data_IF_737063353875
#
_entry.id   IF_737063353875
#
_cell.length_a   1.000
_cell.length_b   1.000
_cell.length_c   1.000
_cell.angle_alpha   90.00
_cell.angle_beta   90.00
_cell.angle_gamma   90.00
#
_symmetry.space_group_name_H-M   'P 1'
#
loop_
_entity.id
_entity.type
_entity.pdbx_description
1 polymer ?
#
# COMPACT_ATOMS: atom_id res chain seq x y z
N UNK A 1 4.67 54.48 53.19
CA UNK A 1 5.46 55.03 51.63
C UNK A 1 6.12 54.20 51.74
N UNK A 2 5.79 53.28 50.39
CA UNK A 2 5.15 53.14 48.83
C UNK A 2 6.42 53.08 47.95
N UNK A 3 6.74 52.23 47.11
CA UNK A 3 7.56 51.64 45.98
C UNK A 3 8.38 51.37 46.72
N UNK A 4 8.41 49.88 45.59
CA UNK A 4 9.02 48.95 45.65
C UNK A 4 8.59 47.49 45.05
N UNK A 5 8.64 47.35 43.33
CA UNK A 5 8.70 46.21 42.83
C UNK A 5 8.21 46.58 41.56
N UNK A 6 9.08 46.19 40.35
CA UNK A 6 8.68 45.48 39.00
C UNK A 6 9.47 45.55 38.75
N UNK A 7 11.06 44.58 38.82
CA UNK A 7 11.22 44.25 37.43
C UNK A 7 11.77 42.71 37.49
N UNK A 8 10.83 41.73 36.35
CA UNK A 8 10.87 40.60 35.84
C UNK A 8 11.58 39.31 36.50
N UNK A 9 11.42 38.30 36.97
CA UNK A 9 12.00 36.90 36.78
C UNK A 9 10.84 35.82 36.35
N UNK A 10 11.57 35.89 34.94
CA UNK A 10 11.02 34.72 34.17
C UNK A 10 10.97 33.31 35.00
N UNK A 11 10.06 32.68 35.15
CA UNK A 11 10.02 31.32 36.05
C UNK A 11 9.97 30.72 34.48
N UNK A 12 10.26 29.92 33.88
CA UNK A 12 10.37 28.73 33.01
C UNK A 12 9.58 27.63 33.02
N UNK A 13 7.95 27.63 33.00
CA UNK A 13 7.32 26.48 33.39
C UNK A 13 7.31 25.64 31.79
N UNK A 14 7.54 24.73 31.33
CA UNK A 14 8.26 23.90 30.53
C UNK A 14 6.63 23.26 30.80
N UNK A 15 5.39 23.39 30.20
CA UNK A 15 4.03 22.80 30.00
C UNK A 15 4.59 21.55 28.84
N UNK A 16 4.67 20.61 29.45
CA UNK A 16 4.67 19.66 28.24
C UNK A 16 2.93 19.41 28.20
N UNK A 17 2.86 19.73 27.18
CA UNK A 17 1.90 19.53 25.95
C UNK A 17 2.07 18.15 25.38
N UNK A 18 2.03 17.07 26.16
CA UNK A 18 1.49 15.73 25.32
C UNK A 18 -0.13 16.01 24.45
N UNK A 19 0.53 16.02 23.10
CA UNK A 19 -0.62 16.41 22.34
C UNK A 19 -0.86 15.06 22.14
N UNK A 20 -2.31 14.66 22.61
CA UNK A 20 -3.21 13.54 22.35
C UNK A 20 -3.47 13.73 20.79
N UNK A 21 -2.69 12.83 19.63
CA UNK A 21 -3.07 13.13 18.41
C UNK A 21 -4.43 12.31 18.56
N UNK A 22 -5.83 12.80 18.42
CA UNK A 22 -7.01 12.28 18.54
C UNK A 22 -6.68 12.07 17.39
N UNK A 23 -6.55 10.46 16.78
CA UNK A 23 -7.00 10.18 15.44
C UNK A 23 -8.33 10.29 15.09
N UNK A 24 -8.81 10.54 14.19
CA UNK A 24 -10.20 10.47 13.05
C UNK A 24 -10.92 9.51 13.51
N UNK A 25 -12.09 9.46 13.60
CA UNK A 25 -12.98 8.63 13.68
C UNK A 25 -12.84 7.85 11.91
N UNK A 26 -12.63 6.75 12.07
CA UNK A 26 -12.45 5.62 10.80
C UNK A 26 -14.15 6.18 9.88
N UNK A 27 -14.93 5.72 10.68
CA UNK A 27 -16.89 6.22 9.90
C UNK A 27 -16.65 7.61 9.60
N UNK A 28 -16.25 8.94 9.99
CA UNK A 28 -16.34 10.12 9.60
C UNK A 28 -15.52 10.14 8.59
N UNK A 29 -14.48 9.71 7.92
CA UNK A 29 -13.83 10.04 7.26
C UNK A 29 -14.19 8.83 5.91
N UNK A 30 -14.90 7.60 6.14
CA UNK A 30 -15.51 6.63 5.10
C UNK A 30 -16.68 7.47 4.93
N UNK A 31 -17.64 8.16 5.41
CA UNK A 31 -18.67 9.06 4.81
C UNK A 31 -18.09 10.04 4.28
N UNK A 32 -17.07 10.47 4.92
CA UNK A 32 -16.79 11.76 3.85
C UNK A 32 -16.34 11.57 2.18
N UNK A 33 -16.02 10.60 2.26
CA UNK A 33 -15.76 9.95 0.87
C UNK A 33 -17.21 9.79 -0.37
N UNK A 34 -18.06 9.64 0.56
CA UNK A 34 -19.71 8.72 0.12
C UNK A 34 -20.53 10.04 -0.60
N UNK A 35 -20.12 11.01 0.05
CA UNK A 35 -21.43 12.41 -0.67
C UNK A 35 -20.00 13.17 -1.79
N UNK A 36 -18.61 12.75 -1.62
CA UNK A 36 -17.84 13.44 -2.52
C UNK A 36 -18.51 13.29 -4.34
N UNK A 37 -18.48 14.66 -5.11
CA UNK A 37 -18.89 14.96 -6.38
C UNK A 37 -17.98 15.51 -6.97
N UNK A 38 -17.69 14.69 -7.90
CA UNK A 38 -16.73 15.03 -9.59
C UNK A 38 -17.08 14.85 -10.68
N UNK A 39 -16.25 15.65 -11.52
CA UNK A 39 -16.76 15.55 -13.08
C UNK A 39 -15.99 14.78 -13.92
N UNK A 40 -16.91 14.04 -15.04
CA UNK A 40 -16.02 12.88 -16.06
C UNK A 40 -16.01 14.35 -17.40
N UNK A 41 -14.42 14.21 -17.77
CA UNK A 41 -13.79 15.19 -18.12
C UNK A 41 -13.18 14.68 -19.17
N UNK A 42 -12.48 15.03 -20.74
CA UNK A 42 -11.30 14.34 -21.89
C UNK A 42 -10.63 14.11 -21.29
N UNK A 43 -9.57 14.65 -20.16
CA UNK A 43 -8.52 13.81 -20.02
C UNK A 43 -8.81 12.77 -19.30
N UNK A 44 -9.88 12.32 -18.74
CA UNK A 44 -9.94 11.08 -18.46
C UNK A 44 -10.38 10.09 -19.35
N UNK A 45 -9.95 9.61 -20.14
CA UNK A 45 -10.18 8.72 -21.34
C UNK A 45 -8.65 8.18 -21.98
N UNK A 46 -8.06 7.45 -22.65
CA UNK A 46 -7.18 7.35 -23.14
C UNK A 46 -7.90 6.24 -24.37
N UNK A 47 -7.56 7.07 -25.85
CA UNK A 47 -7.74 5.42 -26.81
C UNK A 47 -8.76 4.79 -26.98
N UNK A 48 -9.80 5.02 -26.20
CA UNK A 48 -10.85 3.80 -26.13
C UNK A 48 -11.02 3.05 -24.75
N UNK A 49 -9.92 3.13 -23.93
CA UNK A 49 -9.64 2.11 -22.47
C UNK A 49 -10.26 2.51 -21.31
N UNK A 50 -10.94 2.00 -20.77
CA UNK A 50 -11.01 2.10 -19.34
C UNK A 50 -9.49 2.04 -18.43
N UNK A 51 -9.12 2.90 -17.88
CA UNK A 51 -7.69 3.38 -17.06
C UNK A 51 -8.40 3.13 -15.28
N UNK A 52 -9.36 2.68 -15.10
CA UNK A 52 -9.72 2.34 -13.51
C UNK A 52 -10.05 0.88 -13.18
N UNK A 53 -10.84 -0.14 -14.80
CA UNK A 53 -10.98 -1.02 -14.50
C UNK A 53 -10.04 -2.29 -13.60
N UNK A 54 -10.36 -2.88 -12.89
CA UNK A 54 -9.78 -4.06 -12.01
C UNK A 54 -10.08 -5.41 -13.21
N UNK A 55 -8.24 -5.36 -13.96
CA UNK A 55 -8.53 -6.67 -14.97
C UNK A 55 -8.54 -7.61 -14.70
N UNK A 56 -9.39 -8.43 -13.21
CA UNK A 56 -9.95 -9.21 -13.06
C UNK A 56 -11.24 -9.48 -13.33
N UNK A 57 -12.15 -8.37 -13.81
CA UNK A 57 -13.17 -8.68 -14.12
C UNK A 57 -13.35 -8.46 -15.66
N UNK A 58 -12.68 -10.00 -16.30
CA UNK A 58 -13.21 -9.96 -17.83
C UNK A 58 -13.08 -9.04 -18.88
N UNK A 59 -12.56 -7.83 -18.40
CA UNK A 59 -12.11 -6.78 -19.91
C UNK A 59 -11.43 -6.68 -20.22
N UNK A 60 -11.52 -7.84 -21.75
CA UNK A 60 -11.35 -7.84 -22.85
C UNK A 60 -10.68 -6.38 -23.19
N UNK A 61 -9.84 -5.99 -24.51
CA UNK A 61 -9.10 -5.76 -24.78
C UNK A 61 -10.45 -4.56 -26.06
N UNK A 62 -11.40 -5.06 -25.67
CA UNK A 62 -12.24 -4.54 -26.99
C UNK A 62 -13.75 -4.19 -26.48
N UNK A 63 -13.71 -3.80 -25.28
CA UNK A 63 -14.82 -2.72 -24.38
C UNK A 63 -14.21 -1.25 -24.36
N UNK A 64 -15.09 -0.27 -25.11
CA UNK A 64 -14.87 1.23 -24.74
C UNK A 64 -15.00 1.25 -23.75
N UNK A 65 -14.20 2.17 -22.86
CA UNK A 65 -14.66 2.79 -21.60
C UNK A 65 -16.07 2.90 -21.12
N UNK A 66 -16.86 2.65 -20.42
CA UNK A 66 -18.11 3.31 -20.34
C UNK A 66 -17.72 4.83 -19.87
N UNK A 67 -17.62 5.12 -19.73
CA UNK A 67 -17.18 6.71 -19.19
C UNK A 67 -16.68 7.47 -20.67
N UNK A 68 -16.46 7.27 -21.89
CA UNK A 68 -16.71 8.07 -23.10
C UNK A 68 -17.64 8.96 -23.18
N UNK A 69 -18.73 8.12 -22.81
CA UNK A 69 -20.23 8.49 -23.56
C UNK A 69 -20.54 9.71 -22.27
N UNK A 70 -19.88 10.06 -21.12
CA UNK A 70 -20.12 10.18 -20.02
C UNK A 70 -19.42 11.98 -19.80
N UNK A 71 -18.82 12.20 -20.76
CA UNK A 71 -17.59 13.48 -20.58
C UNK A 71 -18.81 14.69 -20.18
N UNK A 72 -18.93 15.13 -19.61
CA UNK A 72 -19.31 16.13 -19.11
C UNK A 72 -20.64 16.28 -17.57
N UNK A 73 -20.85 14.86 -18.11
CA UNK A 73 -21.29 14.36 -16.35
C UNK A 73 -20.82 14.62 -14.69
N UNK A 74 -21.23 14.17 -13.99
CA UNK A 74 -21.04 14.39 -12.50
C UNK A 74 -21.16 12.80 -12.23
N UNK A 75 -20.09 12.47 -11.31
CA UNK A 75 -20.57 11.37 -10.51
C UNK A 75 -20.58 11.42 -8.96
N UNK A 76 -20.74 10.16 -8.11
CA UNK A 76 -20.93 10.87 -6.61
C UNK A 76 -19.97 9.21 -6.20
N UNK A 77 -19.20 9.78 -5.09
CA UNK A 77 -17.92 9.21 -4.48
C UNK A 77 -16.55 9.01 -4.54
N UNK A 78 -15.96 8.41 -4.26
CA UNK A 78 -14.12 8.25 -5.08
C UNK A 78 -14.29 7.42 -5.70
N UNK A 79 -13.27 8.14 -7.19
CA UNK A 79 -12.81 7.70 -8.05
C UNK A 79 -11.70 6.17 -7.79
N UNK A 80 -12.24 4.95 -7.97
CA UNK A 80 -11.13 4.39 -7.71
C UNK A 80 -9.63 4.32 -8.16
N UNK A 81 -8.27 4.09 -7.75
CA UNK A 81 -7.32 3.96 -8.15
C UNK A 81 -7.03 5.79 -8.51
N UNK A 82 -6.79 6.30 -7.12
CA UNK A 82 -7.35 7.95 -7.17
C UNK A 82 -7.43 8.49 -8.41
N UNK A 83 -8.30 8.14 -9.43
CA UNK A 83 -8.93 9.17 -10.50
C UNK A 83 -7.20 8.81 -11.26
N UNK A 84 -6.21 7.99 -11.27
CA UNK A 84 -5.04 7.63 -11.79
C UNK A 84 -3.75 8.59 -11.15
N UNK A 85 -3.94 9.04 -10.64
CA UNK A 85 -2.73 9.75 -9.77
C UNK A 85 -1.63 8.65 -9.01
N UNK A 86 -0.48 8.86 -9.32
CA UNK A 86 0.23 8.27 -8.79
C UNK A 86 0.13 8.42 -7.07
N UNK A 87 -0.20 9.17 -6.15
CA UNK A 87 0.31 9.67 -4.93
C UNK A 87 -1.32 10.06 -4.56
N UNK A 88 -1.73 10.11 -3.35
CA UNK A 88 -3.04 10.52 -2.53
C UNK A 88 -3.10 11.66 -2.50
N UNK A 89 -1.71 12.29 -2.34
CA UNK A 89 -1.24 14.23 -1.53
C UNK A 89 -2.04 14.79 -2.82
N UNK A 90 -1.69 14.28 -4.39
CA UNK A 90 -1.74 15.02 -5.69
C UNK A 90 -3.44 14.93 -6.31
N UNK A 91 -4.25 13.63 -5.24
CA UNK A 91 -5.87 13.39 -6.01
C UNK A 91 -6.66 14.20 -4.49
N UNK A 92 -6.09 14.91 -3.58
CA UNK A 92 -6.65 15.47 -2.53
C UNK A 92 -6.45 17.19 -2.72
N UNK A 93 -5.52 17.29 -3.33
CA UNK A 93 -5.11 19.14 -3.76
C UNK A 93 -5.73 19.03 -4.96
N UNK A 94 -6.34 18.03 -5.98
CA UNK A 94 -6.65 18.14 -6.88
C UNK A 94 -8.87 18.41 -7.11
N UNK A 95 -8.69 17.21 -5.89
CA UNK A 95 -10.15 17.42 -5.19
C UNK A 95 -10.43 18.85 -4.76
N UNK A 96 -9.64 19.48 -4.07
CA UNK A 96 -9.73 20.74 -3.13
C UNK A 96 -9.72 22.25 -4.34
N UNK A 97 -9.40 21.78 -5.18
CA UNK A 97 -9.44 23.09 -6.62
C UNK A 97 -10.18 22.90 -7.40
N UNK A 98 -11.11 21.47 -7.23
CA UNK A 98 -12.32 21.08 -8.11
C UNK A 98 -11.84 21.02 -9.64
N UNK A 99 -10.79 20.46 -9.59
CA UNK A 99 -10.74 20.16 -10.60
C UNK A 99 -10.66 18.37 -11.21
N UNK A 100 -10.81 17.57 -10.16
CA UNK A 100 -10.87 16.47 -10.42
C UNK A 100 -11.67 15.49 -11.49
N UNK A 101 -10.69 15.40 -12.72
CA UNK A 101 -10.92 14.50 -13.43
C UNK A 101 -10.78 12.82 -13.21
N UNK A 102 -11.25 11.82 -13.58
CA UNK A 102 -11.15 10.17 -13.51
C UNK A 102 -9.96 10.24 -14.31
N UNK A 103 -8.78 10.35 -14.34
CA UNK A 103 -7.86 10.02 -15.59
C UNK A 103 -6.77 9.10 -14.83
N UNK A 104 -7.23 7.73 -14.75
CA UNK A 104 -6.06 6.22 -14.48
C UNK A 104 -4.83 6.42 -15.49
N UNK A 105 -3.46 7.02 -14.79
CA UNK A 105 -2.56 6.39 -15.49
C UNK A 105 -2.31 5.07 -15.71
N UNK A 106 -2.37 3.97 -16.69
CA UNK A 106 -2.63 2.74 -17.01
C UNK A 106 -1.08 3.13 -17.48
N UNK A 107 -0.34 2.83 -16.76
CA UNK A 107 1.32 2.59 -17.52
C UNK A 107 1.50 0.80 -17.80
N UNK A 108 0.80 0.70 -18.65
CA UNK A 108 1.36 -0.72 -19.31
C UNK A 108 0.74 -0.47 -20.92
N UNK A 109 1.44 -1.00 -21.98
CA UNK A 109 1.25 -1.93 -22.58
C UNK A 109 2.87 -1.34 -23.59
N UNK A 110 3.27 -2.44 -23.98
CA UNK A 110 2.49 -3.96 -24.27
C UNK A 110 2.98 -5.44 -23.85
N UNK A 111 2.02 -5.95 -23.24
CA UNK A 111 2.16 -7.51 -22.39
C UNK A 111 1.47 -8.02 -21.18
N UNK A 112 0.91 -7.04 -20.02
CA UNK A 112 0.33 -7.44 -19.40
C UNK A 112 -0.51 -6.38 -18.29
N UNK A 113 -1.69 -6.35 -18.07
CA UNK A 113 -1.89 -4.82 -17.08
C UNK A 113 -1.08 -5.48 -15.67
N UNK A 114 0.03 -4.78 -15.19
CA UNK A 114 0.28 -4.67 -13.94
C UNK A 114 0.04 -3.72 -13.29
N UNK A 115 -1.37 -3.41 -12.45
CA UNK A 115 -1.76 -2.81 -11.41
C UNK A 115 -1.62 -1.66 -10.78
N UNK A 116 -2.88 -1.20 -11.05
CA UNK A 116 -3.19 0.54 -10.72
C UNK A 116 -3.01 0.99 -9.52
N UNK A 117 -2.61 2.17 -8.96
CA UNK A 117 -2.17 2.62 -7.98
C UNK A 117 -3.53 3.34 -7.35
N UNK A 118 -4.09 2.83 -6.02
CA UNK A 118 -5.20 3.79 -5.54
C UNK A 118 -6.14 3.09 -5.28
N UNK A 119 -7.51 3.47 -4.18
CA UNK A 119 -8.05 2.83 -3.19
C UNK A 119 -8.95 1.97 -3.68
N UNK A 120 -8.37 0.64 -3.57
CA UNK A 120 -8.97 -0.55 -3.80
C UNK A 120 -9.46 -0.91 -2.44
N UNK A 121 -10.22 -1.79 -2.39
CA UNK A 121 -11.56 -2.06 -0.77
C UNK A 121 -10.13 -2.02 0.83
N UNK A 122 -8.83 -2.80 0.37
CA UNK A 122 -7.75 -2.44 1.48
C UNK A 122 -7.22 -0.86 1.66
N UNK A 123 -7.22 -0.83 0.64
CA UNK A 123 -6.63 1.00 0.46
C UNK A 123 -7.66 2.28 1.21
N UNK A 124 -8.88 1.95 0.83
CA UNK A 124 -10.02 2.79 1.06
C UNK A 124 -9.93 2.33 3.35
N UNK A 125 -10.16 1.02 3.38
CA UNK A 125 -9.51 0.75 4.91
C UNK A 125 -8.45 1.00 5.97
N UNK A 126 -7.41 1.48 4.61
CA UNK A 126 -6.23 1.97 5.13
C UNK A 126 -6.17 3.40 5.23
N UNK A 127 -6.61 4.03 4.40
CA UNK A 127 -7.04 5.83 4.33
C UNK A 127 -8.20 5.98 5.72
N UNK A 128 -9.53 5.31 5.84
CA UNK A 128 -10.07 5.56 6.90
C UNK A 128 -9.16 5.16 8.51
N UNK A 129 -8.16 4.65 8.59
CA UNK A 129 -7.01 4.15 9.25
C UNK A 129 -6.36 5.26 9.34
N UNK A 130 -5.88 6.33 8.78
CA UNK A 130 -5.21 7.87 8.71
C UNK A 130 -3.76 6.41 8.57
N UNK A 131 -3.76 5.23 7.73
CA UNK A 131 -2.35 4.55 7.52
C UNK A 131 -1.62 5.28 6.88
N UNK A 132 -0.34 5.86 7.51
CA UNK A 132 0.76 6.49 6.59
C UNK A 132 0.67 6.79 5.54
N UNK A 133 0.82 7.13 4.12
CA UNK A 133 0.98 7.70 2.79
C UNK A 133 1.83 6.36 2.23
N UNK A 134 3.17 6.17 2.90
CA UNK A 134 4.83 5.47 2.37
C UNK A 134 3.79 3.80 2.29
N UNK A 135 3.28 3.92 3.29
CA UNK A 135 2.98 2.12 3.98
C UNK A 135 1.48 1.99 2.97
N UNK A 136 1.06 2.79 2.68
CA UNK A 136 -0.48 2.46 2.04
C UNK A 136 -0.45 2.35 0.91
N UNK A 137 0.40 3.61 0.24
CA UNK A 137 1.17 3.24 -1.10
C UNK A 137 2.11 2.36 -0.97
N UNK A 138 3.41 1.44 -0.34
CA UNK A 138 3.80 0.38 -0.88
C UNK A 138 3.39 -0.98 -0.45
N UNK A 139 2.46 -1.19 0.58
CA UNK A 139 2.30 -2.25 0.92
C UNK A 139 1.01 -2.28 1.29
N UNK A 140 0.22 -1.59 1.75
CA UNK A 140 -1.08 -2.05 2.42
C UNK A 140 -1.97 -2.75 1.82
N UNK A 141 -2.37 -4.31 1.77
CA UNK A 141 -3.09 -4.56 1.26
C UNK A 141 -4.28 -5.69 2.08
N UNK A 142 -5.09 -7.00 1.81
CA UNK A 142 -5.82 -7.76 2.99
C UNK A 142 -4.97 -8.51 3.43
N UNK A 143 -3.59 -8.86 3.12
CA UNK A 143 -2.64 -9.57 3.82
C UNK A 143 -1.67 -8.75 4.80
N UNK A 144 -1.65 -7.62 4.44
CA UNK A 144 -1.04 -6.39 5.38
C UNK A 144 -1.29 -6.42 6.54
N UNK A 145 -2.97 -6.25 6.43
CA UNK A 145 -4.19 -5.71 7.50
C UNK A 145 -3.81 -7.23 8.42
N UNK A 146 -4.26 -8.80 7.63
CA UNK A 146 -4.30 -9.67 8.44
C UNK A 146 -3.16 -10.07 9.70
N UNK A 147 -1.90 -9.44 8.85
CA UNK A 147 -0.64 -9.62 9.57
C UNK A 147 0.04 -8.75 10.74
N UNK A 148 -0.38 -7.47 10.52
CA UNK A 148 -0.28 -6.39 11.29
C UNK A 148 -1.14 -5.57 12.07
N UNK A 149 -2.62 -6.10 12.54
CA UNK A 149 -3.52 -5.03 13.20
C UNK A 149 -4.05 -6.63 14.16
N UNK A 150 -4.66 -5.89 14.97
CA UNK A 150 -5.27 -6.61 16.42
C UNK A 150 -6.46 -7.24 15.86
N UNK A 151 -6.59 -8.68 15.77
CA UNK A 151 -6.96 -9.45 15.54
C UNK A 151 -8.25 -9.38 16.62
N UNK A 152 -10.09 -9.04 16.49
CA UNK A 152 -11.04 -8.68 17.61
C UNK A 152 -12.31 -9.84 17.32
N UNK A 153 -12.80 -9.86 18.19
CA UNK A 153 -13.86 -11.04 18.45
C UNK A 153 -15.06 -10.19 17.71
N UNK A 154 -15.88 -10.46 17.67
CA UNK A 154 -17.28 -10.31 16.89
C UNK A 154 -18.18 -9.60 18.45
N UNK A 155 -18.01 -9.84 19.70
CA UNK A 155 -18.20 -9.39 20.47
C UNK A 155 -17.75 -7.96 20.98
N UNK A 156 -16.51 -8.23 20.48
CA UNK A 156 -15.57 -6.47 20.97
C UNK A 156 -16.02 -5.95 19.89
N UNK A 157 -16.87 -6.08 18.84
CA UNK A 157 -16.64 -5.46 17.44
C UNK A 157 -17.46 -4.00 17.57
N UNK A 158 -16.81 -2.66 16.75
CA UNK A 158 -16.88 -1.32 16.91
C UNK A 158 -17.13 -0.86 16.08
N UNK A 159 -17.46 0.06 15.37
CA UNK A 159 -17.97 0.89 14.03
C UNK A 159 -16.18 1.51 14.07
N UNK A 160 -15.56 1.44 12.64
CA UNK A 160 -14.10 1.51 12.09
C UNK A 160 -13.45 0.25 12.23
N UNK A 161 -13.90 -0.91 13.10
CA UNK A 161 -12.97 -2.27 12.42
C UNK A 161 -13.07 -2.90 11.37
N UNK A 162 -12.22 -3.68 10.87
CA UNK A 162 -12.60 -3.97 9.47
C UNK A 162 -12.68 -5.40 9.34
N UNK A 163 -13.73 -6.00 8.72
CA UNK A 163 -13.81 -7.49 8.23
C UNK A 163 -12.93 -7.57 6.70
N UNK A 164 -11.92 -8.57 7.40
CA UNK A 164 -10.60 -8.83 6.19
C UNK A 164 -10.82 -10.08 5.77
N UNK A 165 -10.78 -10.09 4.32
CA UNK A 165 -10.52 -11.33 3.85
C UNK A 165 -9.25 -11.70 2.89
N UNK A 166 -7.33 -12.11 3.52
CA UNK A 166 -6.83 -12.09 3.05
C UNK A 166 -6.39 -12.75 1.33
N UNK A 167 -6.11 -11.63 0.57
CA UNK A 167 -5.82 -11.74 -0.67
C UNK A 167 -7.50 -11.50 -1.31
N UNK A 168 -8.08 -11.28 -1.24
CA UNK A 168 -9.84 -11.38 -1.60
C UNK A 168 -10.49 -10.23 -0.95
N UNK A 169 -10.53 -9.43 -0.45
CA UNK A 169 -11.64 -8.34 0.13
C UNK A 169 -11.13 -7.66 1.75
N UNK A 170 -11.40 -6.68 1.52
CA UNK A 170 -12.00 -5.94 3.08
C UNK A 170 -12.96 -4.71 2.80
N UNK A 171 -13.80 -4.52 4.25
CA UNK A 171 -14.48 -3.73 4.20
C UNK A 171 -14.70 -3.30 5.80
N UNK A 172 -15.43 -2.20 6.34
CA UNK A 172 -14.90 -1.42 7.64
C UNK A 172 -16.85 -1.84 8.03
N UNK A 173 -16.51 -2.08 9.20
CA UNK A 173 -18.18 -2.41 10.31
C UNK A 173 -18.31 -1.13 10.26
N UNK A 174 -19.98 -0.57 9.84
CA UNK A 174 -20.36 0.39 10.31
C UNK A 174 -21.50 0.45 11.89
N UNK A 175 -22.26 -0.45 11.51
CA UNK A 175 -22.82 -0.88 13.12
C UNK A 175 -24.39 -1.86 13.05
N UNK A 176 -24.55 -2.45 13.98
CA UNK A 176 -25.38 -3.53 13.68
C UNK A 176 -26.61 -3.01 13.25
N UNK A 177 -27.45 -4.10 12.22
CA UNK A 177 -28.66 -3.45 11.98
C UNK A 177 -29.34 -4.89 12.44
N UNK A 178 -30.96 -4.96 11.85
CA UNK A 178 -31.66 -6.38 12.80
C UNK A 178 -31.32 -7.43 12.52
N UNK A 179 -31.81 -8.24 13.37
CA UNK A 179 -31.67 -9.63 13.00
C UNK A 179 -29.70 -10.69 12.78
N UNK A 180 -29.31 -9.70 13.86
CA UNK A 180 -27.52 -9.97 13.64
C UNK A 180 -27.11 -9.47 12.10
N UNK A 181 -28.04 -8.94 11.55
CA UNK A 181 -27.08 -8.35 10.42
C UNK A 181 -25.93 -7.36 10.97
N UNK A 182 -25.06 -7.14 10.14
CA UNK A 182 -24.17 -6.11 10.22
C UNK A 182 -24.13 -5.38 8.79
N UNK A 183 -24.17 -3.98 8.98
CA UNK A 183 -24.14 -2.86 7.90
C UNK A 183 -22.47 -2.36 8.10
N UNK A 184 -21.90 -2.53 6.29
CA UNK A 184 -20.47 -2.39 6.37
C UNK A 184 -20.28 -1.35 5.71
N UNK A 185 -19.20 -0.54 5.24
CA UNK A 185 -19.62 0.15 4.41
C UNK A 185 -17.80 -0.19 3.83
N UNK A 186 -17.83 -0.29 2.30
CA UNK A 186 -16.63 -0.38 1.71
C UNK A 186 -16.92 0.33 -0.06
N UNK A 187 -15.49 0.41 -0.30
CA UNK A 187 -15.19 0.54 -2.11
C UNK A 187 -15.89 -0.58 -2.43
N UNK A 188 -16.57 -0.24 -3.54
CA UNK A 188 -17.17 -1.19 -4.14
C UNK A 188 -16.81 -1.11 -5.91
N UNK A 189 -16.52 -2.27 -5.92
CA UNK A 189 -16.47 -2.92 -8.13
C UNK A 189 -17.65 -3.29 -8.40
N UNK A 190 -18.20 -1.88 -9.39
CA UNK A 190 -18.99 -2.58 -10.36
C UNK A 190 -19.70 -1.71 -11.25
N UNK A 191 -19.81 -0.02 -11.84
CA UNK A 191 -19.70 1.09 -12.45
C UNK A 191 -19.10 2.05 -12.13
N UNK A 192 -19.04 2.97 -13.03
CA UNK A 192 -18.26 4.35 -12.94
C UNK A 192 -18.64 4.86 -11.83
N UNK A 193 -19.83 4.68 -10.69
CA UNK A 193 -19.80 5.02 -9.71
C UNK A 193 -19.67 3.90 -8.64
N UNK A 194 -17.68 4.61 -8.52
CA UNK A 194 -17.39 3.52 -7.51
C UNK A 194 -17.80 3.90 -6.13
N UNK A 195 -18.86 4.15 -5.72
CA UNK A 195 -19.55 4.36 -4.62
C UNK A 195 -18.87 3.97 -3.33
N UNK A 196 -18.84 4.51 -2.30
CA UNK A 196 -18.72 3.90 -1.05
C UNK A 196 -19.82 3.49 -0.77
N UNK A 197 -20.35 2.41 -0.70
CA UNK A 197 -21.73 1.70 -0.20
C UNK A 197 -22.09 1.17 0.95
N UNK A 198 -22.96 1.21 1.63
CA UNK A 198 -23.39 0.56 2.43
C UNK A 198 -23.89 -1.32 1.76
N UNK A 199 -23.47 -2.00 2.59
CA UNK A 199 -23.62 -3.77 2.65
C UNK A 199 -24.38 -4.19 3.61
N UNK A 200 -25.17 -5.32 3.59
CA UNK A 200 -26.21 -5.27 4.57
C UNK A 200 -26.24 -7.25 4.43
N UNK A 201 -25.43 -7.50 5.46
CA UNK A 201 -25.19 -8.99 5.32
C UNK A 201 -25.09 -9.52 6.72
N UNK A 202 -25.84 -11.01 6.87
CA UNK A 202 -25.82 -11.65 8.18
C UNK A 202 -24.57 -11.83 8.41
N UNK A 203 -23.83 -10.92 9.57
CA UNK A 203 -22.56 -11.37 10.16
C UNK A 203 -21.81 -12.95 9.99
N UNK A 204 -22.59 -13.69 10.28
CA UNK A 204 -22.33 -15.65 10.30
C UNK A 204 -22.15 -15.42 9.24
N UNK A 205 -22.48 -15.16 7.84
CA UNK A 205 -22.10 -15.46 6.38
C UNK A 205 -21.00 -14.81 6.08
N UNK A 206 -21.01 -13.57 6.51
CA UNK A 206 -19.18 -13.24 6.42
C UNK A 206 -18.02 -14.36 7.13
N UNK A 207 -18.33 -14.66 8.26
CA UNK A 207 -17.81 -15.66 8.65
C UNK A 207 -17.37 -16.31 8.42
N UNK A 208 -18.26 -17.18 7.74
CA UNK A 208 -18.31 -18.47 7.19
C UNK A 208 -17.50 -18.58 5.61
N UNK A 209 -17.41 -17.19 5.09
CA UNK A 209 -16.92 -16.62 3.73
C UNK A 209 -15.51 -16.62 4.35
N UNK A 210 -15.10 -16.89 5.45
CA UNK A 210 -13.47 -16.76 6.16
C UNK A 210 -13.15 -14.98 6.11
N UNK A 211 -13.60 -14.30 6.57
CA UNK A 211 -13.46 -12.93 7.05
C UNK A 211 -13.44 -13.15 8.28
N UNK A 212 -12.16 -12.18 8.81
CA UNK A 212 -11.53 -11.93 10.11
C UNK A 212 -11.93 -11.08 9.97
N UNK A 213 -11.79 -10.24 11.78
CA UNK A 213 -12.09 -8.88 12.01
C UNK A 213 -10.90 -8.20 12.90
N UNK A 214 -10.31 -7.26 11.78
CA UNK A 214 -9.20 -6.67 12.36
C UNK A 214 -9.24 -5.11 12.86
N UNK A 215 -8.30 -4.51 14.02
CA UNK A 215 -8.63 -3.37 14.77
C UNK A 215 -7.75 -2.43 14.53
N UNK A 216 -7.93 -1.21 13.76
CA UNK A 216 -6.44 -0.30 14.11
C UNK A 216 -6.54 0.19 15.64
N UNK A 217 -5.78 -0.01 16.50
CA UNK A 217 -5.73 0.30 17.61
C UNK A 217 -4.33 1.30 17.17
N UNK A 218 -4.79 2.62 17.89
CA UNK A 218 -4.08 3.72 17.59
C UNK A 218 -2.71 3.19 18.46
N UNK A 219 -1.78 2.84 18.08
CA UNK A 219 -0.69 2.41 18.79
C UNK A 219 -0.30 3.87 19.73
N UNK A 220 -0.44 3.39 20.89
CA UNK A 220 -0.10 4.37 22.19
C UNK A 220 1.33 5.03 21.42
N UNK A 221 1.78 5.99 21.18
CA UNK A 221 2.64 6.90 20.90
C UNK A 221 4.18 6.18 21.31
N UNK A 222 4.83 5.99 20.36
CA UNK A 222 5.90 5.44 20.12
C UNK A 222 6.51 4.33 19.36
N UNK A 223 5.26 3.51 18.80
CA UNK A 223 5.58 2.46 17.95
C UNK A 223 5.27 2.98 16.59
N UNK A 224 5.80 3.13 15.76
CA UNK A 224 6.08 3.58 13.96
C UNK A 224 4.83 1.73 13.73
N UNK A 225 3.75 2.59 12.61
CA UNK A 225 3.51 1.29 11.99
C UNK A 225 3.82 0.43 11.25
N UNK A 226 4.35 -0.50 11.30
CA UNK A 226 5.67 -1.73 11.24
C UNK A 226 6.07 -1.60 9.78
N UNK A 227 7.35 -1.05 9.16
CA UNK A 227 7.45 -1.25 8.51
C UNK A 227 7.48 -2.64 7.96
N UNK A 228 6.87 -2.83 6.92
CA UNK A 228 7.10 -4.32 6.25
C UNK A 228 8.46 -4.54 6.25
N UNK A 229 8.68 -5.87 6.65
CA UNK A 229 10.14 -6.47 6.81
C UNK A 229 10.40 -6.94 5.58
N UNK A 230 11.16 -6.38 4.41
CA UNK A 230 11.77 -6.31 3.10
C UNK A 230 12.78 -7.64 3.59
N UNK A 231 12.65 -9.11 2.86
CA UNK A 231 13.34 -10.16 3.19
C UNK A 231 15.12 -9.90 2.15
N UNK A 232 15.71 -9.51 2.88
CA UNK A 232 17.15 -10.35 1.84
C UNK A 232 17.66 -11.09 2.85
N UNK A 233 18.16 -12.77 1.98
CA UNK A 233 18.91 -13.43 2.67
C UNK A 233 19.38 -14.46 1.94
N UNK A 234 20.33 -15.51 2.15
CA UNK A 234 20.97 -15.89 1.14
C UNK A 234 21.36 -17.63 2.35
N UNK A 235 21.35 -18.60 1.41
CA UNK A 235 21.38 -19.93 1.84
C UNK A 235 22.17 -20.65 0.73
N UNK A 236 22.90 -21.74 1.34
CA UNK A 236 23.67 -21.87 2.38
C UNK A 236 24.74 -20.88 3.36
N UNK A 237 24.97 -20.27 4.26
CA UNK A 237 26.08 -19.16 4.64
C UNK A 237 26.24 -19.67 5.64
N UNK A 238 27.82 -20.20 6.02
CA UNK A 238 28.87 -19.92 4.59
C UNK A 238 28.43 -20.97 3.65
N UNK A 239 28.92 -20.83 2.44
CA UNK A 239 28.97 -21.75 1.14
C UNK A 239 30.02 -22.19 0.62
N UNK A 240 30.22 -23.26 -0.41
CA UNK A 240 30.87 -23.62 -1.24
C UNK A 240 30.58 -24.98 -2.43
N UNK A 241 30.51 -24.27 -3.96
CA UNK A 241 30.89 -22.63 -4.63
C UNK A 241 29.52 -21.63 -4.44
N UNK A 242 28.49 -22.24 -4.17
CA UNK A 242 27.45 -21.61 -4.66
C UNK A 242 26.12 -21.09 -3.34
N UNK A 243 25.61 -19.97 -3.35
CA UNK A 243 24.65 -20.14 -2.55
C UNK A 243 23.51 -19.14 -3.45
N UNK A 244 22.16 -19.12 -2.87
CA UNK A 244 20.80 -18.94 -3.80
C UNK A 244 20.50 -18.05 -2.42
N UNK A 245 20.48 -16.26 -3.25
CA UNK A 245 20.29 -15.14 -2.72
C UNK A 245 18.49 -15.02 -2.43
N UNK A 246 17.82 -14.88 -1.80
CA UNK A 246 16.75 -14.75 -1.87
C UNK A 246 16.13 -13.14 -1.50
N UNK A 247 15.27 -12.42 -1.69
CA UNK A 247 14.99 -11.57 -1.85
C UNK A 247 12.66 -11.59 -1.91
N UNK A 248 12.75 -10.47 -1.64
CA UNK A 248 11.38 -9.71 -1.92
C UNK A 248 11.56 -8.40 -2.28
N UNK A 249 10.70 -8.12 -3.28
CA UNK A 249 10.12 -6.83 -3.70
C UNK A 249 8.84 -6.41 -3.31
N UNK A 250 8.41 -5.34 -2.53
CA UNK A 250 6.93 -4.40 -2.91
C UNK A 250 5.92 -4.71 -4.11
N UNK A 251 4.70 -4.26 -4.19
CA UNK A 251 3.95 -4.30 -5.18
C UNK A 251 4.36 -3.29 -6.26
N UNK A 252 4.82 -2.17 -5.13
CA UNK A 252 5.42 -0.83 -6.22
C UNK A 252 6.68 -0.96 -6.53
N UNK A 253 7.52 -1.71 -5.70
CA UNK A 253 9.29 -1.68 -6.42
C UNK A 253 9.39 -2.94 -7.50
N UNK A 254 7.91 -3.35 -7.85
CA UNK A 254 8.18 -4.55 -9.10
C UNK A 254 8.44 -3.50 -9.88
N UNK A 255 7.66 -2.58 -10.26
CA UNK A 255 7.77 -1.25 -11.52
C UNK A 255 9.10 -0.65 -11.69
N UNK A 256 9.95 -0.79 -10.79
CA UNK A 256 11.14 -0.18 -10.87
C UNK A 256 12.18 -1.19 -11.38
N UNK A 257 13.18 -0.72 -11.76
CA UNK A 257 14.91 -1.87 -12.20
C UNK A 257 14.92 -2.45 -10.93
N UNK A 258 15.61 -3.79 -11.05
CA UNK A 258 15.96 -4.30 -9.41
C UNK A 258 17.33 -4.67 -9.73
N UNK A 259 18.22 -4.40 -9.10
CA UNK A 259 19.75 -5.11 -8.90
C UNK A 259 20.02 -6.09 -7.69
N UNK A 260 20.34 -7.08 -8.04
CA UNK A 260 21.14 -7.54 -7.02
C UNK A 260 23.01 -7.59 -7.40
N UNK A 261 23.71 -6.52 -6.63
CA UNK A 261 25.05 -7.01 -6.75
C UNK A 261 25.82 -7.44 -5.64
N UNK A 262 26.78 -8.12 -5.87
CA UNK A 262 28.14 -8.10 -5.31
C UNK A 262 29.27 -7.52 -5.00
N UNK A 263 29.49 -7.38 -4.19
CA UNK A 263 30.76 -6.60 -3.67
C UNK A 263 31.79 -7.86 -3.29
N UNK A 264 32.82 -7.12 -3.08
CA UNK A 264 34.17 -6.98 -2.43
C UNK A 264 34.41 -6.57 -1.19
N UNK A 265 35.12 -7.06 0.30
CA UNK A 265 35.33 -5.90 0.79
C UNK A 265 36.18 -4.67 0.74
N UNK A 266 36.82 -4.39 -0.82
CA UNK A 266 36.90 -2.91 -0.89
C UNK A 266 36.31 -1.82 -2.05
N UNK A 267 34.96 -2.92 -1.85
CA UNK A 267 33.77 -1.79 -2.33
C UNK A 267 33.73 -2.08 -3.81
N UNK A 268 34.53 -3.08 -4.68
CA UNK A 268 34.49 -3.55 -6.32
C UNK A 268 33.64 -4.28 -6.27
N UNK A 269 32.90 -4.32 -7.02
CA UNK A 269 31.54 -4.69 -8.35
C UNK A 269 32.03 -6.08 -8.52
N UNK A 270 31.82 -7.32 -7.92
CA UNK A 270 32.32 -8.56 -8.41
C UNK A 270 31.17 -9.35 -9.61
N UNK A 271 30.15 -9.25 -9.13
CA UNK A 271 28.88 -9.83 -10.32
C UNK A 271 27.71 -8.67 -9.96
N UNK A 272 26.73 -8.73 -10.76
CA UNK A 272 25.52 -8.18 -10.85
C UNK A 272 24.37 -8.99 -11.27
N UNK A 273 23.09 -8.76 -10.91
CA UNK A 273 21.84 -9.54 -11.61
C UNK A 273 21.34 -8.26 -11.69
N UNK A 274 20.43 -7.95 -12.74
CA UNK A 274 19.92 -6.73 -13.26
C UNK A 274 18.63 -7.72 -13.62
N UNK A 275 17.72 -6.70 -13.06
CA UNK A 275 15.89 -6.98 -14.06
C UNK A 275 15.40 -5.94 -14.03
N UNK A 276 14.58 -6.19 -15.47
CA UNK A 276 14.06 -5.17 -16.09
C UNK A 276 12.98 -4.58 -15.28
N UNK A 277 12.46 -3.26 -15.32
CA UNK A 277 11.42 -2.97 -15.21
C UNK A 277 10.23 -3.48 -15.00
N UNK A 278 9.28 -3.96 -14.13
CA UNK A 278 7.80 -5.52 -14.58
C UNK A 278 8.38 -6.86 -14.38
N UNK A 279 9.54 -6.69 -14.61
CA UNK A 279 10.23 -8.65 -15.04
C UNK A 279 9.92 -9.31 -13.20
N UNK A 280 9.93 -8.81 -12.15
CA UNK A 280 10.03 -9.39 -11.18
C UNK A 280 8.53 -8.90 -10.58
N UNK A 281 7.38 -9.84 -9.64
CA UNK A 281 6.64 -9.62 -9.01
C UNK A 281 6.79 -9.88 -6.98
N UNK A 282 5.57 -9.92 -6.70
CA UNK A 282 5.46 -9.80 -5.28
C UNK A 282 6.24 -11.08 -4.66
N UNK A 283 5.83 -11.94 -5.08
CA UNK A 283 6.54 -13.26 -4.62
C UNK A 283 7.93 -13.39 -3.96
N UNK A 284 8.55 -14.69 -3.54
CA UNK A 284 10.22 -14.25 -3.18
C UNK A 284 10.49 -15.09 -4.69
N UNK A 285 11.58 -13.85 -4.62
CA UNK A 285 12.41 -13.89 -6.01
C UNK A 285 14.09 -14.11 -5.90
N UNK A 286 14.61 -15.22 -6.12
CA UNK A 286 16.07 -15.76 -5.85
C UNK A 286 16.82 -16.03 -7.19
N UNK A 287 18.22 -15.32 -6.93
CA UNK A 287 19.17 -15.60 -8.26
C UNK A 287 20.32 -16.49 -7.74
N UNK A 288 21.01 -17.27 -8.39
CA UNK A 288 22.19 -18.20 -7.81
C UNK A 288 23.35 -17.28 -8.17
N UNK A 289 24.28 -17.72 -7.19
CA UNK A 289 25.91 -16.85 -7.22
C UNK A 289 26.73 -17.93 -7.23
N UNK A 290 27.61 -18.49 -8.15
CA UNK A 290 28.63 -19.57 -7.89
C UNK A 290 29.65 -19.12 -7.46
N UNK A 291 30.01 -18.12 -6.70
CA UNK A 291 30.97 -17.20 -6.38
C UNK A 291 32.29 -17.26 -7.40
N UNK A 292 31.81 -16.36 -8.46
CA UNK A 292 32.22 -16.69 -10.10
C UNK A 292 32.20 -14.40 -9.69
N UNK A 293 32.72 -14.27 -10.92
CA UNK A 293 32.97 -12.46 -11.39
C UNK A 293 31.97 -12.51 -12.34
N UNK A 294 31.96 -10.96 -12.94
CA UNK A 294 31.39 -10.65 -13.99
C UNK A 294 31.67 -11.69 -15.71
N UNK A 295 32.77 -12.33 -15.53
CA UNK A 295 33.54 -12.87 -16.46
C UNK A 295 33.47 -13.95 -16.16
N UNK A 296 32.49 -15.07 -14.69
CA UNK A 296 32.78 -16.19 -14.94
C UNK A 296 34.22 -16.84 -13.93
N UNK A 297 35.00 -15.92 -14.06
CA UNK A 297 36.01 -16.16 -13.23
C UNK A 297 35.81 -16.41 -12.01
N UNK A 298 36.22 -17.57 -11.15
CA UNK A 298 35.70 -18.08 -9.62
C UNK A 298 36.67 -17.27 -8.79
N UNK A 299 36.23 -16.36 -7.76
CA UNK A 299 36.61 -15.60 -6.98
C UNK A 299 37.05 -16.15 -5.55
N UNK A 300 38.30 -15.44 -5.19
CA UNK A 300 38.88 -16.33 -3.99
C UNK A 300 37.56 -16.17 -2.68
N UNK A 301 38.13 -17.19 -1.80
CA UNK A 301 37.33 -17.68 -0.22
C UNK A 301 37.32 -16.49 -0.03
N UNK A 302 36.31 -15.92 0.82
CA UNK A 302 35.99 -14.95 2.16
C UNK A 302 34.99 -14.24 1.86
N UNK A 303 34.41 -13.06 3.27
CA UNK A 303 33.76 -12.25 2.67
C UNK A 303 33.28 -11.39 1.71
N UNK A 304 32.12 -11.87 1.13
CA UNK A 304 31.15 -10.59 0.36
C UNK A 304 30.30 -9.90 0.82
N UNK A 305 29.81 -8.69 0.32
CA UNK A 305 28.96 -8.15 0.24
C UNK A 305 27.63 -8.06 -0.71
N UNK A 306 26.18 -8.21 -0.84
CA UNK A 306 25.78 -8.54 -1.56
C UNK A 306 24.76 -7.29 -1.05
N UNK A 307 24.22 -6.27 -2.30
CA UNK A 307 22.96 -5.56 -1.72
C UNK A 307 21.82 -5.60 -2.78
N UNK A 308 20.80 -5.86 -2.63
CA UNK A 308 19.30 -5.29 -3.20
C UNK A 308 18.85 -4.01 -3.60
N UNK A 309 18.78 -3.56 -4.48
CA UNK A 309 18.82 -2.27 -5.11
C UNK A 309 16.89 -2.02 -5.82
N UNK A 310 16.18 -1.27 -5.44
CA UNK A 310 14.80 -1.22 -6.57
C UNK A 310 13.70 -0.27 -5.90
N UNK A 311 13.35 0.30 -6.63
CA UNK A 311 13.30 2.08 -6.11
C UNK A 311 13.98 2.48 -4.89
N UNK A 312 13.01 2.44 -3.94
CA UNK A 312 12.89 2.85 -2.58
C UNK A 312 13.88 2.45 -1.72
N UNK A 313 14.22 0.54 -2.18
CA UNK A 313 14.87 -0.34 -1.75
C UNK A 313 16.36 -0.15 -1.99
N UNK A 314 16.88 0.17 -1.16
CA UNK A 314 18.45 -0.27 -0.34
C UNK A 314 19.13 -0.61 0.11
N UNK A 315 19.01 -2.67 0.48
CA UNK A 315 19.54 -3.36 1.17
C UNK A 315 20.65 -4.24 1.24
N UNK A 316 21.67 -4.54 2.37
CA UNK A 316 22.81 -4.56 1.99
C UNK A 316 22.75 -6.19 3.43
N UNK A 317 23.43 -6.85 2.71
CA UNK A 317 23.76 -8.23 3.86
C UNK A 317 25.28 -8.25 3.33
N UNK A 318 26.05 -9.43 3.89
CA UNK A 318 26.88 -9.85 3.89
C UNK A 318 26.95 -11.82 3.48
N UNK A 319 27.92 -12.51 3.06
CA UNK A 319 28.15 -13.86 2.92
C UNK A 319 28.98 -14.21 3.20
N UNK A 320 29.50 -15.56 3.46
CA UNK A 320 31.16 -16.28 3.38
C UNK A 320 31.19 -17.25 2.16
N UNK A 321 31.98 -17.22 1.43
CA UNK A 321 32.39 -18.18 0.52
C UNK A 321 33.51 -18.86 1.06
N UNK A 322 33.28 -20.13 1.06
CA UNK A 322 34.32 -21.34 1.51
C UNK A 322 34.76 -21.90 0.12
N UNK A 323 36.33 -22.13 -0.12
CA UNK A 323 36.41 -23.22 -1.14
C UNK A 323 36.77 -24.68 -0.25
#
# INVERSE_FOLDING_TARGET
>A
MGKGGIVRIIFLFLLVFSFLIIQADPIEIAESYRDLIWFIQEDNVIENYSLTGNPQDGYTDEQPCDWIDLIGEYSVGMPYHYGGRDDFIEWEEDYVDGTLGPGGHSVHYPGSLVWASGIDCSGFVGRCWEIDNYILHMYFNTTYIVNNFEEVTVEELQPGDCFVKTGVHARLFYEWGEDNNVITIESTSGNYNRVIQYEYDLYQDIINQGYVICRNVPLIAGNEIPEPKIELSNYPNPFNPSTMIRFQISEFSENEPAEIIIYNLKGQRVKGFTFPKGSLGTSEQNVIWNGDDENGSSVSSGIYLYRLKAGNIDLGRKCLLLK
#
